data_IF_191752376989
#
_entry.id   IF_191752376989
#
_cell.length_a   1.000
_cell.length_b   1.000
_cell.length_c   1.000
_cell.angle_alpha   90.00
_cell.angle_beta   90.00
_cell.angle_gamma   90.00
#
_symmetry.space_group_name_H-M   'P 1'
#
loop_
_entity.id
_entity.type
_entity.pdbx_description
1 polymer ?
#
# COMPACT_ATOMS: atom_id res chain seq x y z
N UNK A 1 -6.03 -36.06 -13.32
CA UNK A 1 -5.07 -34.97 -12.89
C UNK A 1 -5.51 -34.38 -11.79
N UNK A 2 -4.87 -34.68 -10.72
CA UNK A 2 -5.14 -33.72 -9.11
C UNK A 2 -4.75 -32.44 -10.04
N UNK A 3 -5.87 -31.55 -9.63
CA UNK A 3 -5.63 -30.11 -9.60
C UNK A 3 -4.56 -29.31 -8.13
N UNK A 4 -3.51 -28.79 -8.39
CA UNK A 4 -2.91 -28.15 -7.92
C UNK A 4 -3.55 -27.57 -6.78
N UNK A 5 -3.59 -27.80 -4.99
CA UNK A 5 -4.02 -26.71 -4.16
C UNK A 5 -3.95 -25.39 -4.46
N UNK A 6 -5.40 -24.83 -4.03
CA UNK A 6 -5.19 -23.31 -4.68
C UNK A 6 -4.00 -22.73 -3.75
N UNK A 7 -3.21 -22.82 -2.60
CA UNK A 7 -2.09 -22.59 -2.22
C UNK A 7 -0.74 -22.48 -2.68
N UNK A 8 -0.69 -23.84 -3.83
CA UNK A 8 0.66 -23.99 -4.66
C UNK A 8 0.73 -23.11 -5.93
N UNK A 9 -0.84 -22.20 -6.10
CA UNK A 9 -1.15 -21.17 -6.88
C UNK A 9 -0.54 -20.08 -6.53
N UNK A 10 0.65 -19.58 -6.58
CA UNK A 10 1.12 -18.30 -6.04
C UNK A 10 2.27 -17.67 -7.41
N UNK A 11 1.13 -16.81 -8.29
CA UNK A 11 2.23 -15.97 -9.25
C UNK A 11 2.32 -14.53 -8.36
N UNK A 12 3.92 -13.96 -8.11
CA UNK A 12 4.05 -13.16 -7.88
C UNK A 12 5.41 -12.62 -9.10
N UNK A 13 4.99 -11.37 -9.40
CA UNK A 13 6.03 -10.65 -10.96
C UNK A 13 6.81 -10.60 -10.28
N UNK A 14 7.62 -10.12 -8.80
CA UNK A 14 8.18 -9.44 -8.04
C UNK A 14 9.53 -10.24 -7.97
N UNK A 15 8.85 -11.49 -7.84
CA UNK A 15 10.25 -12.74 -8.05
C UNK A 15 11.02 -13.08 -9.00
N UNK A 16 10.55 -12.43 -10.32
CA UNK A 16 10.88 -12.11 -11.92
C UNK A 16 11.63 -10.99 -11.36
N UNK A 17 10.85 -9.31 -11.14
CA UNK A 17 11.26 -8.31 -11.68
C UNK A 17 12.19 -7.75 -10.25
N UNK A 18 12.36 -7.96 -8.97
CA UNK A 18 12.99 -7.74 -7.99
C UNK A 18 14.74 -7.92 -8.28
N UNK A 19 14.63 -9.49 -8.58
CA UNK A 19 16.31 -9.67 -9.63
C UNK A 19 17.17 -8.55 -10.26
N UNK A 20 16.16 -7.98 -11.49
CA UNK A 20 16.75 -7.71 -12.50
C UNK A 20 16.43 -5.73 -12.17
N UNK A 21 15.78 -5.70 -10.72
CA UNK A 21 15.79 -4.04 -10.28
C UNK A 21 16.59 -3.82 -9.42
N UNK A 22 17.96 -2.73 -9.78
CA UNK A 22 18.95 -2.11 -9.84
C UNK A 22 18.55 -1.68 -8.14
N UNK A 23 19.43 -2.18 -6.97
CA UNK A 23 19.18 -1.39 -5.58
C UNK A 23 19.07 0.45 -5.73
N UNK A 24 18.33 0.72 -4.93
CA UNK A 24 17.84 2.39 -4.50
C UNK A 24 19.22 3.18 -4.37
N UNK A 25 19.61 4.05 -5.77
CA UNK A 25 20.90 4.77 -5.51
C UNK A 25 20.23 6.20 -5.28
N UNK A 26 18.94 6.71 -4.46
CA UNK A 26 18.54 7.39 -4.53
C UNK A 26 19.14 8.84 -3.38
N UNK A 27 20.14 7.51 -2.56
CA UNK A 27 20.97 8.37 -1.55
C UNK A 27 22.45 9.01 -2.38
N UNK A 28 22.72 8.82 -3.38
CA UNK A 28 23.95 9.82 -3.99
C UNK A 28 23.43 10.46 -4.84
N UNK A 29 22.17 10.98 -4.89
CA UNK A 29 21.99 11.93 -5.28
C UNK A 29 22.00 13.00 -4.48
N UNK A 30 22.27 14.37 -5.12
CA UNK A 30 21.98 15.99 -4.05
C UNK A 30 20.97 16.23 -3.23
N UNK A 31 21.12 16.24 -1.73
CA UNK A 31 20.35 16.49 -0.47
C UNK A 31 18.89 16.95 -0.99
N UNK A 32 19.24 18.05 -1.97
CA UNK A 32 17.43 18.53 -1.83
C UNK A 32 16.97 17.41 -3.05
N UNK A 33 17.50 16.98 -4.28
CA UNK A 33 16.90 16.03 -5.01
C UNK A 33 15.99 14.51 -3.99
N UNK A 34 17.28 14.06 -3.60
CA UNK A 34 17.06 12.95 -2.75
C UNK A 34 16.05 13.08 -1.75
N UNK A 35 15.97 14.26 -1.27
CA UNK A 35 14.76 14.87 -0.08
C UNK A 35 13.66 14.84 -0.81
N UNK A 36 13.36 15.15 -1.95
CA UNK A 36 12.09 14.98 -2.94
C UNK A 36 11.74 13.87 -3.89
N UNK A 37 12.87 13.28 -3.76
CA UNK A 37 12.29 11.60 -4.11
C UNK A 37 12.06 11.28 -2.75
N UNK A 38 11.49 11.38 -1.66
CA UNK A 38 11.75 10.41 -0.26
C UNK A 38 12.60 9.90 0.72
N UNK A 39 14.44 10.33 0.19
CA UNK A 39 15.10 9.97 0.64
C UNK A 39 15.26 10.78 2.00
N UNK A 40 14.97 10.03 3.25
CA UNK A 40 15.69 11.00 4.53
C UNK A 40 16.01 9.88 4.97
N UNK A 41 17.50 10.77 5.72
CA UNK A 41 18.46 10.56 6.90
C UNK A 41 17.87 9.75 8.39
N UNK A 42 16.34 10.60 8.68
CA UNK A 42 15.57 10.15 9.52
C UNK A 42 14.31 10.28 9.09
N UNK A 43 13.37 9.21 9.81
CA UNK A 43 12.28 8.85 9.68
C UNK A 43 11.42 10.21 10.18
N UNK A 44 10.23 10.91 9.10
CA UNK A 44 9.89 12.01 9.54
C UNK A 44 8.75 11.39 10.65
N UNK A 45 9.03 12.36 11.67
CA UNK A 45 7.60 12.47 12.98
C UNK A 45 6.37 12.39 12.22
N UNK A 46 5.41 11.98 13.19
CA UNK A 46 4.24 11.77 12.75
C UNK A 46 3.57 13.02 13.12
N UNK A 47 2.69 13.60 11.92
CA UNK A 47 2.21 14.41 12.04
C UNK A 47 0.42 14.93 12.45
N UNK A 48 0.02 15.38 13.56
CA UNK A 48 -1.33 15.50 13.68
C UNK A 48 -2.09 15.79 12.38
N UNK A 49 -3.48 14.99 12.55
CA UNK A 49 -4.74 14.86 11.79
C UNK A 49 -4.83 16.35 11.29
N UNK A 50 -4.70 17.41 12.13
CA UNK A 50 -5.54 18.89 11.28
C UNK A 50 -4.33 18.77 10.03
N UNK A 51 -3.12 18.85 10.89
CA UNK A 51 -1.99 19.38 10.04
C UNK A 51 -1.93 18.90 8.07
N UNK A 52 -2.50 17.07 8.73
CA UNK A 52 -2.35 16.20 7.78
C UNK A 52 -3.59 16.56 6.99
N UNK A 53 -4.62 17.14 7.21
CA UNK A 53 -6.06 17.75 6.71
C UNK A 53 -5.56 18.82 6.01
N UNK A 54 -4.85 19.53 6.29
CA UNK A 54 -4.37 20.74 5.72
C UNK A 54 -3.53 20.64 4.62
N UNK A 55 -2.68 19.45 4.61
CA UNK A 55 -1.72 19.33 3.46
C UNK A 55 -2.36 18.07 2.44
N UNK A 56 -3.71 17.23 2.90
CA UNK A 56 -4.59 16.50 1.89
C UNK A 56 -4.80 17.61 0.85
N UNK A 57 -5.29 18.57 1.71
CA UNK A 57 -6.56 19.46 1.08
C UNK A 57 -5.70 20.39 -0.38
N UNK A 58 -4.61 20.88 0.40
CA UNK A 58 -3.56 21.68 -0.31
C UNK A 58 -3.38 20.63 -1.63
N UNK A 59 -2.88 19.61 -1.51
CA UNK A 59 -2.24 18.76 -2.47
C UNK A 59 -3.47 18.03 -3.29
N UNK A 60 -4.58 17.54 -2.83
CA UNK A 60 -5.53 17.63 -3.35
C UNK A 60 -6.07 18.55 -4.61
N UNK A 61 -6.11 19.98 -4.20
CA UNK A 61 -6.58 20.96 -4.63
C UNK A 61 -5.43 21.34 -5.92
N UNK A 62 -4.00 21.84 -5.46
CA UNK A 62 -3.02 21.61 -6.47
C UNK A 62 -3.07 20.50 -7.69
N UNK A 63 -2.92 19.41 -6.89
CA UNK A 63 -2.90 18.24 -8.24
C UNK A 63 -3.88 18.15 -9.10
N UNK A 64 -4.95 17.98 -8.49
CA UNK A 64 -6.67 17.88 -9.45
C UNK A 64 -6.63 19.21 -10.41
N UNK A 65 -6.11 20.92 -9.81
CA UNK A 65 -5.66 22.02 -10.64
C UNK A 65 -4.51 21.64 -11.74
N UNK A 66 -3.23 21.44 -11.51
CA UNK A 66 -2.58 20.89 -12.19
C UNK A 66 -3.16 20.11 -13.49
N UNK A 67 -3.66 18.90 -12.83
CA UNK A 67 -4.23 18.08 -14.26
C UNK A 67 -4.96 18.29 -14.88
N UNK A 68 -6.16 19.31 -14.01
CA UNK A 68 -7.51 20.18 -14.94
C UNK A 68 -6.80 20.91 -15.90
N UNK A 69 -6.08 21.98 -15.69
CA UNK A 69 -5.16 22.84 -16.13
C UNK A 69 -4.49 22.51 -17.26
N UNK A 70 -3.48 21.25 -17.27
CA UNK A 70 -3.26 20.75 -17.98
C UNK A 70 -4.07 20.14 -19.35
N UNK A 71 -5.46 19.24 -19.16
CA UNK A 71 -6.03 18.93 -19.94
C UNK A 71 -6.73 20.26 -20.44
N UNK A 72 -7.26 20.99 -20.07
CA UNK A 72 -7.69 22.20 -20.22
C UNK A 72 -7.10 22.91 -21.46
N UNK A 73 -5.76 23.25 -20.69
CA UNK A 73 -5.07 24.70 -21.57
C UNK A 73 -3.87 23.60 -23.17
N UNK A 74 -3.63 22.74 -22.79
CA UNK A 74 -2.54 21.77 -23.31
C UNK A 74 -2.86 21.54 -24.64
N UNK A 75 -2.07 21.79 -25.92
CA UNK A 75 -2.06 21.45 -27.14
C UNK A 75 -2.50 20.34 -27.78
N UNK A 76 -3.19 19.60 -28.23
CA UNK A 76 -4.05 18.23 -28.75
C UNK A 76 -4.78 17.52 -27.66
N UNK A 77 -4.45 17.85 -26.16
CA UNK A 77 -5.65 17.65 -25.19
C UNK A 77 -6.93 18.14 -25.05
N UNK A 78 -6.73 19.41 -25.42
CA UNK A 78 -7.88 20.39 -25.26
C UNK A 78 -9.24 20.27 -25.74
N UNK A 79 -8.88 19.58 -27.20
CA UNK A 79 -9.81 18.95 -28.37
C UNK A 79 -10.32 18.21 -27.16
N UNK A 80 -10.72 17.38 -26.37
CA UNK A 80 -10.97 15.73 -26.14
C UNK A 80 -11.74 16.68 -24.51
N UNK A 81 -11.11 17.40 -23.97
CA UNK A 81 -11.71 18.02 -22.90
C UNK A 81 -13.13 16.85 -22.29
N UNK A 82 -11.93 15.89 -21.54
CA UNK A 82 -12.86 15.10 -20.88
C UNK A 82 -13.16 15.20 -19.57
N UNK A 83 -13.82 15.43 -18.82
CA UNK A 83 -14.65 16.25 -17.66
C UNK A 83 -14.42 15.27 -16.70
N UNK A 84 -14.97 13.89 -17.08
CA UNK A 84 -15.20 12.44 -16.58
C UNK A 84 -14.03 11.74 -15.85
N UNK A 85 -13.15 12.38 -16.66
CA UNK A 85 -11.02 11.89 -16.07
C UNK A 85 -11.19 12.14 -14.70
N UNK A 86 -12.15 13.84 -14.98
CA UNK A 86 -11.60 14.03 -13.62
C UNK A 86 -11.87 13.31 -12.20
N UNK A 87 -13.49 12.76 -12.33
CA UNK A 87 -13.80 11.96 -11.31
C UNK A 87 -13.03 10.58 -10.79
N UNK A 88 -12.09 9.93 -11.50
CA UNK A 88 -11.40 8.64 -11.03
C UNK A 88 -9.86 9.42 -10.65
N UNK A 89 -9.44 10.77 -11.29
CA UNK A 89 -8.55 11.68 -10.47
C UNK A 89 -8.66 11.45 -8.98
N UNK A 90 -9.90 11.98 -8.48
CA UNK A 90 -10.19 12.39 -7.26
C UNK A 90 -9.90 11.50 -6.42
N UNK A 91 -10.23 10.42 -6.90
CA UNK A 91 -10.46 8.94 -5.66
C UNK A 91 -8.85 9.27 -6.15
N UNK A 92 -7.87 9.12 -7.04
CA UNK A 92 -6.21 9.24 -7.31
C UNK A 92 -6.02 10.33 -6.17
N UNK A 93 -6.55 11.46 -5.69
CA UNK A 93 -6.25 12.35 -5.15
C UNK A 93 -6.26 11.84 -3.37
N UNK A 94 -7.36 11.29 -3.18
CA UNK A 94 -6.99 11.10 -1.74
C UNK A 94 -6.39 9.85 -1.24
N UNK A 95 -5.76 8.73 -2.21
CA UNK A 95 -5.35 8.17 -1.91
C UNK A 95 -3.18 8.54 -2.27
N UNK A 96 -2.90 9.20 -2.75
CA UNK A 96 -1.48 10.29 -3.54
C UNK A 96 -1.69 11.54 -2.28
N UNK A 97 -2.82 11.81 -1.53
CA UNK A 97 -2.55 12.80 -0.44
C UNK A 97 -2.68 13.05 0.75
N UNK A 98 -3.97 12.56 1.32
CA UNK A 98 -4.70 11.37 2.13
C UNK A 98 -3.79 10.65 3.04
N UNK A 99 -3.44 9.41 2.32
CA UNK A 99 -3.04 7.71 3.06
C UNK A 99 -1.73 7.92 1.86
N UNK A 100 -0.94 8.37 2.39
CA UNK A 100 0.30 8.99 1.69
C UNK A 100 1.84 7.51 2.16
N UNK A 101 1.35 6.89 3.19
CA UNK A 101 2.36 5.85 4.01
C UNK A 101 1.49 4.61 3.41
N UNK A 102 0.09 4.34 2.15
CA UNK A 102 -0.26 3.25 1.85
C UNK A 102 1.12 2.43 0.74
N UNK A 103 0.78 0.81 0.63
CA UNK A 103 1.50 0.37 -0.59
C UNK A 103 1.20 0.93 -1.79
N UNK A 104 -0.49 1.43 -1.73
CA UNK A 104 -1.10 1.64 -2.75
C UNK A 104 -0.83 2.82 -3.23
N UNK A 105 -0.65 4.44 -2.53
CA UNK A 105 0.02 4.88 -2.92
C UNK A 105 1.01 5.29 -3.75
N UNK A 106 1.96 4.67 -3.55
CA UNK A 106 3.46 4.22 -4.04
C UNK A 106 3.61 4.39 -5.47
N UNK A 107 4.36 4.84 -5.93
CA UNK A 107 4.63 5.71 -7.30
C UNK A 107 4.44 4.79 -8.73
N UNK A 108 5.41 3.17 -8.38
CA UNK A 108 4.61 2.44 -9.17
C UNK A 108 3.06 1.76 -9.18
N UNK A 109 2.61 2.49 -8.07
CA UNK A 109 1.15 1.18 -8.38
C UNK A 109 0.02 3.12 -9.34
N UNK A 110 0.77 3.73 -8.58
CA UNK A 110 0.16 5.05 -9.12
C UNK A 110 0.03 5.12 -10.72
N UNK A 111 1.38 5.39 -11.07
CA UNK A 111 1.59 5.14 -12.54
C UNK A 111 1.43 3.64 -13.55
N UNK A 112 1.91 2.71 -13.32
CA UNK A 112 1.43 1.34 -13.86
C UNK A 112 -0.22 0.67 -13.54
N UNK A 113 -0.17 0.84 -12.23
CA UNK A 113 -1.75 0.23 -12.05
C UNK A 113 -2.93 1.27 -12.85
N UNK A 114 -2.79 2.48 -13.13
CA UNK A 114 -3.81 3.52 -13.26
C UNK A 114 -3.32 2.95 -15.04
N UNK A 115 -2.11 2.95 -15.55
CA UNK A 115 -2.04 2.67 -16.63
C UNK A 115 -2.79 1.47 -17.27
N UNK A 116 -1.81 0.31 -16.83
CA UNK A 116 -2.40 -0.96 -17.43
C UNK A 116 -4.03 -0.84 -16.80
N UNK A 117 -4.92 -0.46 -15.94
CA UNK A 117 -5.99 -0.08 -15.74
C UNK A 117 -6.95 0.57 -17.54
N UNK A 118 -6.42 1.39 -17.68
CA UNK A 118 -6.38 2.15 -18.78
C UNK A 118 -6.47 1.18 -20.25
N UNK A 119 -5.75 0.67 -20.35
CA UNK A 119 -5.07 -0.23 -21.31
C UNK A 119 -6.18 -1.35 -21.38
N UNK A 120 -6.71 -1.81 -20.27
CA UNK A 120 -7.14 -3.09 -20.35
C UNK A 120 -8.57 -2.71 -20.57
N UNK A 121 -9.04 -0.76 -20.09
CA UNK A 121 -10.18 -1.17 -19.94
C UNK A 121 -10.47 -0.51 -21.99
N UNK A 122 -9.62 0.27 -22.42
CA UNK A 122 -9.65 0.41 -23.95
C UNK A 122 -9.74 -1.22 -24.58
N UNK A 123 -8.96 -2.01 -24.36
CA UNK A 123 -9.04 -3.48 -25.32
C UNK A 123 -10.25 -3.94 -25.38
N UNK A 124 -11.02 -4.10 -23.86
CA UNK A 124 -12.21 -4.50 -23.60
C UNK A 124 -13.20 -3.03 -24.28
N UNK A 125 -13.08 -2.29 -24.16
CA UNK A 125 -14.19 -1.32 -25.02
C UNK A 125 -13.85 -1.24 -26.86
N UNK A 126 -12.64 -1.59 -27.02
CA UNK A 126 -12.58 -1.71 -28.23
C UNK A 126 -13.27 -2.93 -29.08
N UNK A 127 -13.09 -4.03 -28.04
CA UNK A 127 -13.60 -5.62 -28.54
C UNK A 127 -15.10 -5.56 -28.94
N UNK A 128 -15.41 -4.64 -27.38
CA UNK A 128 -16.96 -4.84 -27.87
C UNK A 128 -17.68 -3.89 -28.49
N UNK A 129 -17.03 -2.54 -29.64
CA UNK A 129 -16.82 -1.81 -30.64
C UNK A 129 -17.20 -2.85 -31.89
N UNK A 130 -16.82 -4.31 -31.44
CA UNK A 130 -17.24 -5.05 -32.92
C UNK A 130 -18.25 -5.53 -32.94
N UNK A 131 -19.13 -5.50 -32.45
CA UNK A 131 -20.64 -5.47 -32.05
C UNK A 131 -21.41 -5.23 -32.39
N UNK A 132 -22.35 -4.93 -33.30
CA UNK A 132 -22.90 -4.09 -33.70
C UNK A 132 -24.07 -3.50 -32.85
N UNK A 133 -24.98 -4.84 -32.37
CA UNK A 133 -25.73 -4.20 -31.17
C UNK A 133 -24.81 -4.33 -29.75
N UNK A 134 -23.94 -3.45 -29.30
CA UNK A 134 -23.09 -3.16 -28.48
C UNK A 134 -23.60 -2.38 -27.57
N UNK A 135 -24.59 -1.42 -27.70
CA UNK A 135 -25.47 -0.63 -27.15
C UNK A 135 -26.68 -1.40 -25.55
N UNK A 136 -27.22 -2.53 -26.27
CA UNK A 136 -27.93 -3.52 -25.37
C UNK A 136 -27.13 -4.05 -24.53
N UNK A 137 -25.34 -4.27 -25.09
CA UNK A 137 -24.57 -4.90 -24.15
C UNK A 137 -23.87 -4.35 -23.33
N UNK A 138 -23.70 -2.65 -23.24
CA UNK A 138 -23.13 -1.81 -22.69
C UNK A 138 -22.67 -1.54 -21.16
N UNK A 139 -24.02 -2.68 -20.46
CA UNK A 139 -23.97 -2.78 -19.10
C UNK A 139 -23.17 -3.78 -18.21
N UNK A 140 -22.83 -4.67 -19.36
CA UNK A 140 -21.86 -5.73 -19.11
C UNK A 140 -20.18 -5.47 -19.38
N UNK A 141 -19.93 -4.01 -20.04
CA UNK A 141 -18.94 -3.65 -20.23
C UNK A 141 -18.17 -3.15 -19.58
N UNK A 142 -18.64 -2.64 -18.60
CA UNK A 142 -17.89 -1.56 -17.40
C UNK A 142 -17.74 -2.44 -16.20
N UNK A 143 -18.70 -3.76 -15.75
CA UNK A 143 -17.93 -4.37 -14.65
C UNK A 143 -16.57 -5.47 -15.43
N UNK A 144 -16.99 -6.06 -16.45
CA UNK A 144 -16.02 -6.33 -17.38
C UNK A 144 -14.75 -6.22 -17.00
N UNK A 145 -14.40 -4.57 -17.39
CA UNK A 145 -13.24 -3.56 -17.37
C UNK A 145 -12.96 -3.79 -15.85
N UNK A 146 -13.32 -3.99 -14.94
CA UNK A 146 -13.18 -3.61 -13.53
C UNK A 146 -12.88 -4.55 -13.61
N UNK A 147 -13.57 -5.91 -13.61
CA UNK A 147 -12.68 -7.53 -13.22
C UNK A 147 -11.45 -7.66 -13.69
N UNK A 148 -11.27 -7.17 -14.91
CA UNK A 148 -9.81 -7.48 -15.95
C UNK A 148 -9.03 -6.66 -15.53
N UNK A 149 -9.30 -5.26 -14.97
CA UNK A 149 -7.97 -4.05 -14.92
C UNK A 149 -7.76 -5.05 -13.47
N UNK A 150 -8.53 -5.30 -12.90
CA UNK A 150 -8.55 -6.16 -10.93
C UNK A 150 -7.61 -7.08 -11.15
N UNK A 151 -7.69 -7.82 -11.70
CA UNK A 151 -7.03 -9.25 -12.63
C UNK A 151 -5.77 -8.72 -12.74
N UNK A 152 -5.56 -7.81 -14.05
CA UNK A 152 -4.53 -7.64 -14.41
C UNK A 152 -3.39 -7.22 -13.45
N UNK A 153 -4.22 -5.83 -12.21
CA UNK A 153 -3.19 -5.44 -10.89
C UNK A 153 -2.87 -6.11 -10.10
N UNK A 154 -3.61 -7.09 -10.03
CA UNK A 154 -3.22 -8.29 -8.64
C UNK A 154 -2.10 -9.25 -9.20
N UNK A 155 -1.84 -9.51 -10.99
CA UNK A 155 -1.29 -9.73 -11.56
C UNK A 155 0.20 -9.56 -11.49
N UNK A 156 0.02 -8.04 -11.49
CA UNK A 156 1.61 -7.24 -11.30
C UNK A 156 1.65 -6.66 -10.57
N UNK A 157 1.10 -7.03 -9.14
CA UNK A 157 1.07 -6.45 -7.94
C UNK A 157 1.42 -4.81 -8.06
N UNK A 158 0.36 -4.53 -9.00
CA UNK A 158 0.31 -2.46 -9.06
C UNK A 158 -0.83 -2.33 -8.78
N UNK A 159 -1.87 -3.07 -7.71
CA UNK A 159 -2.72 -2.64 -7.57
C UNK A 159 -2.99 -1.21 -7.05
N UNK A 160 -3.90 0.00 -8.04
CA UNK A 160 -4.68 1.21 -7.72
C UNK A 160 -5.85 1.43 -7.71
N UNK A 161 -6.76 1.10 -6.81
CA UNK A 161 -8.14 1.25 -6.84
C UNK A 161 -8.47 2.39 -7.59
N UNK A 162 -8.14 3.50 -7.50
CA UNK A 162 -8.53 4.47 -9.03
C UNK A 162 -8.85 4.29 -9.87
N UNK A 163 -7.51 3.10 -10.70
CA UNK A 163 -7.85 2.42 -12.06
C UNK A 163 -8.60 1.47 -12.25
N UNK A 164 -9.41 1.19 -11.55
CA UNK A 164 -10.57 0.11 -11.91
C UNK A 164 -11.47 1.52 -12.31
N UNK A 165 -11.93 2.32 -11.81
CA UNK A 165 -13.01 3.27 -12.54
C UNK A 165 -11.97 3.99 -13.40
N UNK A 166 -11.10 3.97 -13.61
CA UNK A 166 -10.33 4.67 -15.18
C UNK A 166 -10.79 3.26 -15.77
N UNK A 167 -10.61 2.12 -15.68
CA UNK A 167 -10.97 0.97 -16.49
C UNK A 167 -12.73 1.20 -16.86
N UNK A 168 -13.49 1.20 -16.15
CA UNK A 168 -14.99 1.57 -16.11
C UNK A 168 -15.09 2.67 -17.26
N UNK A 169 -14.55 3.69 -16.98
CA UNK A 169 -14.55 5.13 -17.80
C UNK A 169 -14.17 4.64 -19.86
N UNK A 170 -13.32 3.90 -19.45
CA UNK A 170 -12.97 3.48 -21.15
C UNK A 170 -14.12 2.91 -22.00
N UNK A 171 -15.19 2.28 -21.15
CA UNK A 171 -16.52 1.85 -21.65
C UNK A 171 -17.30 1.97 -21.54
N UNK A 172 -17.65 2.81 -20.61
CA UNK A 172 -19.29 3.40 -20.49
C UNK A 172 -19.58 4.64 -20.73
N UNK A 173 -17.62 5.56 -20.62
CA UNK A 173 -18.24 7.01 -21.02
C UNK A 173 -17.89 6.87 -22.67
N UNK A 174 -19.10 7.59 -23.37
CA UNK A 174 -19.46 8.00 -24.87
C UNK A 174 -17.38 9.03 -24.91
N UNK A 175 -17.55 10.32 -24.37
CA UNK A 175 -16.37 10.95 -24.80
C UNK A 175 -15.29 10.62 -24.36
N UNK A 176 -14.72 9.55 -23.49
CA UNK A 176 -13.88 8.67 -23.24
C UNK A 176 -13.82 7.52 -24.24
N UNK A 177 -14.33 7.03 -24.68
CA UNK A 177 -14.82 5.37 -25.60
C UNK A 177 -13.90 6.77 -27.00
N UNK A 178 -14.13 7.61 -27.47
CA UNK A 178 -13.71 8.44 -28.71
C UNK A 178 -12.46 8.38 -28.13
N UNK A 179 -12.09 8.57 -27.41
CA UNK A 179 -10.56 8.78 -26.84
C UNK A 179 -9.21 7.19 -27.88
N UNK A 180 -10.22 6.27 -27.75
CA UNK A 180 -9.49 4.54 -28.00
C UNK A 180 -8.33 4.77 -27.18
N UNK A 181 -7.15 4.61 -28.02
CA UNK A 181 -5.78 4.49 -27.68
C UNK A 181 -5.21 5.67 -26.95
N UNK A 182 -5.81 6.89 -27.53
CA UNK A 182 -5.13 8.23 -26.76
C UNK A 182 -5.31 8.01 -25.34
N UNK A 183 -6.15 7.88 -24.83
CA UNK A 183 -6.48 7.24 -23.71
C UNK A 183 -5.68 6.96 -22.85
N UNK A 184 -5.03 5.99 -23.25
CA UNK A 184 -3.86 5.52 -22.76
C UNK A 184 -2.45 6.83 -21.76
N UNK A 185 -1.56 7.21 -23.14
CA UNK A 185 -1.32 8.34 -22.31
C UNK A 185 -1.56 9.35 -21.68
N UNK A 186 -3.01 10.10 -22.34
CA UNK A 186 -3.82 11.12 -21.13
C UNK A 186 -3.94 10.63 -19.97
N UNK A 187 -4.14 9.13 -19.04
CA UNK A 187 -4.11 8.61 -18.36
C UNK A 187 -2.72 8.48 -17.21
N UNK A 188 -2.09 8.41 -18.18
CA UNK A 188 -0.76 7.96 -17.72
C UNK A 188 0.36 9.27 -17.36
N UNK A 189 -0.11 10.42 -18.30
CA UNK A 189 0.33 12.14 -17.98
C UNK A 189 -0.70 12.33 -16.87
N UNK A 190 -1.87 12.66 -16.30
CA UNK A 190 -2.27 12.37 -15.62
C UNK A 190 -1.81 12.23 -14.20
N UNK A 191 -1.68 10.77 -14.27
CA UNK A 191 -1.10 9.76 -13.04
C UNK A 191 0.49 11.16 -12.90
N UNK A 192 1.32 10.68 -13.78
CA UNK A 192 2.97 11.29 -13.69
C UNK A 192 2.58 12.63 -12.93
N UNK A 193 1.26 13.56 -13.30
CA UNK A 193 1.19 14.83 -12.93
C UNK A 193 0.60 14.77 -11.41
N UNK A 194 -0.13 14.08 -11.15
CA UNK A 194 -0.46 14.00 -9.42
C UNK A 194 0.80 13.49 -9.30
N UNK A 195 1.44 12.36 -9.60
CA UNK A 195 2.30 12.24 -8.41
C UNK A 195 3.62 12.95 -9.06
N UNK A 196 3.65 14.37 -9.80
CA UNK A 196 4.78 15.12 -9.78
C UNK A 196 4.31 15.89 -8.63
N UNK A 197 2.84 16.71 -8.46
CA UNK A 197 2.25 17.86 -7.31
C UNK A 197 3.13 16.52 -5.51
N UNK A 198 2.01 15.26 -5.65
CA UNK A 198 2.77 14.80 -4.41
C UNK A 198 3.94 14.51 -4.07
N UNK A 199 5.00 14.54 -4.92
CA UNK A 199 6.51 14.44 -4.53
C UNK A 199 6.61 16.14 -4.06
N UNK A 200 5.84 17.22 -4.53
CA UNK A 200 6.59 18.51 -4.04
C UNK A 200 5.47 18.83 -2.71
N UNK A 201 4.22 19.00 -2.72
CA UNK A 201 3.64 18.71 -1.57
C UNK A 201 3.74 18.09 -0.20
N UNK A 202 4.06 16.42 -0.72
CA UNK A 202 3.99 16.03 0.83
C UNK A 202 5.13 15.83 1.13
N UNK A 203 6.58 16.10 0.05
CA UNK A 203 7.65 16.09 1.26
C UNK A 203 8.23 17.58 1.74
N UNK A 204 7.09 18.70 1.63
CA UNK A 204 6.96 19.87 2.64
C UNK A 204 7.60 19.27 4.16
N UNK A 205 6.73 18.96 4.68
CA UNK A 205 6.65 18.51 5.99
C UNK A 205 6.63 17.00 6.04
N UNK A 206 6.09 15.87 5.45
CA UNK A 206 6.02 14.49 5.21
C UNK A 206 6.94 14.23 4.58
N UNK A 207 6.71 12.10 4.48
CA UNK A 207 7.75 11.82 3.47
C UNK A 207 7.27 11.24 2.52
N UNK A 208 7.35 11.50 0.99
CA UNK A 208 6.50 10.32 0.20
C UNK A 208 7.37 10.44 -1.24
N UNK A 209 8.08 9.57 -1.44
CA UNK A 209 7.03 7.94 -1.72
C UNK A 209 8.25 7.60 0.00
N UNK A 210 7.30 6.31 0.10
CA UNK A 210 8.26 5.19 1.06
C UNK A 210 9.37 4.49 0.33
N UNK A 211 9.25 3.71 -1.18
CA UNK A 211 9.28 3.83 -1.95
C UNK A 211 8.92 3.16 -3.55
N UNK A 212 10.30 3.48 -4.34
CA UNK A 212 9.78 3.77 -5.32
C UNK A 212 8.74 2.35 -6.50
N UNK A 213 9.75 1.33 -6.28
CA UNK A 213 9.70 0.19 -7.22
C UNK A 213 9.02 -1.19 -6.27
N UNK A 214 9.57 -0.79 -4.85
CA UNK A 214 8.84 -2.22 -3.86
C UNK A 214 9.15 -2.30 -2.52
N UNK A 215 8.60 -2.69 -1.71
CA UNK A 215 9.31 -2.14 -0.54
C UNK A 215 10.37 -3.54 -0.10
N UNK A 216 10.68 -4.51 -0.49
CA UNK A 216 11.62 -5.67 -0.69
C UNK A 216 12.84 -5.63 -1.10
N UNK A 217 14.11 -6.19 -0.26
CA UNK A 217 14.79 -6.45 -1.01
C UNK A 217 15.25 -6.83 -2.14
N UNK A 218 15.89 -5.57 -3.11
CA UNK A 218 16.10 -5.78 -4.61
C UNK A 218 17.24 -6.23 -4.99
N UNK A 219 17.92 -7.01 -5.93
CA UNK A 219 19.06 -7.52 -6.22
C UNK A 219 19.79 -8.68 -6.47
N UNK A 220 20.19 -9.03 -6.77
CA UNK A 220 20.98 -10.66 -6.96
C UNK A 220 20.60 -11.44 -5.36
N UNK A 221 21.25 -11.07 -4.54
CA UNK A 221 21.31 -11.17 -2.88
C UNK A 221 19.71 -11.52 -2.18
N UNK A 222 18.67 -10.94 -3.02
CA UNK A 222 17.65 -10.91 -2.35
C UNK A 222 17.38 -12.14 -2.18
N UNK A 223 17.25 -13.16 -2.44
CA UNK A 223 17.02 -14.99 -2.11
C UNK A 223 17.64 -15.17 -0.59
N UNK A 224 18.54 -14.91 -0.26
CA UNK A 224 18.84 -15.37 1.05
C UNK A 224 18.25 -15.14 2.47
N UNK A 225 16.83 -14.10 2.27
CA UNK A 225 15.96 -13.71 3.08
C UNK A 225 14.22 -14.34 2.58
N UNK A 226 14.51 -14.81 1.52
CA UNK A 226 12.93 -15.70 1.20
C UNK A 226 12.83 -16.61 2.37
N UNK A 227 11.80 -16.55 3.44
CA UNK A 227 11.19 -17.52 4.53
C UNK A 227 10.75 -18.90 4.10
N UNK A 228 10.81 -19.03 2.92
CA UNK A 228 10.75 -20.51 2.33
C UNK A 228 12.23 -21.15 2.84
N UNK A 229 13.34 -20.59 2.90
CA UNK A 229 14.68 -21.51 3.32
C UNK A 229 14.82 -21.48 4.88
N UNK A 230 13.79 -20.45 5.53
CA UNK A 230 13.85 -20.51 7.07
C UNK A 230 13.45 -21.22 7.87
N UNK A 231 12.11 -21.97 7.07
CA UNK A 231 11.62 -23.40 7.09
C UNK A 231 12.38 -24.37 7.39
N UNK A 232 13.24 -24.41 6.72
CA UNK A 232 14.36 -25.78 6.57
C UNK A 232 15.46 -25.40 7.34
N UNK A 233 15.82 -24.49 8.13
CA UNK A 233 16.62 -23.94 8.94
C UNK A 233 16.04 -24.40 10.78
N UNK A 234 17.15 -25.12 11.20
CA UNK A 234 16.49 -25.12 12.59
C UNK A 234 16.42 -24.27 13.19
N UNK A 235 15.43 -24.13 14.55
CA UNK A 235 15.50 -22.44 14.73
C UNK A 235 16.54 -22.40 15.55
N UNK A 236 17.52 -22.40 16.31
CA UNK A 236 18.96 -22.59 16.36
C UNK A 236 19.41 -21.60 15.50
N UNK A 237 19.55 -22.40 14.35
CA UNK A 237 20.76 -21.64 13.03
C UNK A 237 20.31 -20.00 12.48
N UNK A 238 18.44 -19.86 12.87
CA UNK A 238 18.07 -18.75 12.71
C UNK A 238 18.48 -17.91 14.00
N UNK A 239 18.35 -18.14 15.07
CA UNK A 239 18.56 -17.35 16.15
C UNK A 239 20.13 -16.95 16.14
N UNK A 240 20.88 -17.92 15.82
CA UNK A 240 22.65 -17.47 15.76
C UNK A 240 23.28 -16.79 14.48
N UNK A 241 22.25 -16.80 13.22
CA UNK A 241 22.53 -15.52 12.68
C UNK A 241 22.22 -14.68 12.33
N UNK A 242 21.09 -14.41 13.43
CA UNK A 242 20.21 -12.95 13.99
C UNK A 242 21.05 -12.30 15.00
N UNK A 243 22.12 -13.11 15.64
CA UNK A 243 22.99 -12.70 16.64
C UNK A 243 21.99 -12.58 18.01
N UNK A 244 20.64 -13.17 18.41
CA UNK A 244 20.32 -13.15 19.58
C UNK A 244 20.91 -13.89 20.97
N UNK A 245 22.18 -13.34 21.22
CA UNK A 245 22.56 -13.15 22.27
C UNK A 245 22.05 -12.62 23.38
N UNK A 246 21.40 -14.14 24.68
CA UNK A 246 20.92 -13.58 25.80
C UNK A 246 21.66 -12.39 26.60
N UNK A 247 21.46 -11.47 26.08
CA UNK A 247 21.77 -10.72 27.30
C UNK A 247 22.47 -8.73 26.59
N UNK A 248 21.18 -7.86 26.46
CA UNK A 248 21.79 -6.76 26.62
C UNK A 248 21.38 -5.37 25.76
N UNK A 249 20.30 -5.84 23.98
CA UNK A 249 19.87 -4.66 23.39
C UNK A 249 18.60 -5.06 22.59
N UNK A 250 17.56 -5.15 23.65
CA UNK A 250 16.11 -5.03 22.50
C UNK A 250 15.72 -4.00 22.52
N UNK A 251 16.66 -2.97 22.85
CA UNK A 251 15.87 -1.64 22.35
C UNK A 251 15.27 -1.31 21.08
N UNK A 252 15.20 -2.10 20.19
CA UNK A 252 14.78 -1.49 18.62
C UNK A 252 14.02 -3.24 18.15
N UNK A 253 14.31 -3.91 18.53
CA UNK A 253 13.17 -5.34 17.93
C UNK A 253 11.55 -5.62 18.81
N UNK A 254 10.98 -5.41 17.21
CA UNK A 254 9.27 -5.91 17.63
C UNK A 254 9.69 -7.45 17.59
N UNK A 255 8.86 -8.61 18.92
CA UNK A 255 9.03 -9.67 18.85
C UNK A 255 7.55 -10.12 19.17
N UNK A 256 7.05 -11.06 17.67
CA UNK A 256 5.81 -11.70 18.25
C UNK A 256 5.87 -12.90 18.31
N UNK A 257 5.64 -13.20 19.35
CA UNK A 257 5.30 -14.87 19.81
C UNK A 257 3.99 -15.38 19.98
N UNK A 258 3.50 -16.09 19.66
CA UNK A 258 2.07 -17.13 19.55
C UNK A 258 1.77 -16.23 21.16
N UNK A 259 2.19 -16.27 22.29
CA UNK A 259 1.38 -15.99 23.80
C UNK A 259 1.98 -14.37 23.95
N UNK A 260 2.57 -13.81 23.19
CA UNK A 260 3.01 -12.08 23.63
C UNK A 260 3.39 -11.10 22.62
N UNK A 261 3.28 -10.35 21.99
CA UNK A 261 3.62 -9.12 21.51
C UNK A 261 5.04 -8.37 22.11
N UNK A 262 6.32 -8.48 21.77
CA UNK A 262 7.09 -7.40 22.46
C UNK A 262 7.10 -6.45 21.90
N UNK A 263 7.08 -5.26 22.11
CA UNK A 263 7.30 -3.73 21.37
C UNK A 263 7.85 -3.33 22.29
N UNK A 264 9.21 -2.55 21.76
CA UNK A 264 10.29 -1.75 22.27
C UNK A 264 9.38 -0.26 22.74
N UNK A 265 10.06 0.13 23.96
CA UNK A 265 9.27 1.38 24.87
C UNK A 265 9.53 2.32 23.71
N UNK A 266 8.47 3.25 23.65
CA UNK A 266 8.56 4.23 22.82
C UNK A 266 7.74 3.92 21.27
N UNK A 267 7.82 2.91 20.82
CA UNK A 267 7.21 2.75 19.74
C UNK A 267 5.76 2.31 19.99
N UNK A 268 5.11 3.46 19.74
CA UNK A 268 3.20 3.64 19.10
C UNK A 268 2.87 3.05 18.20
N UNK A 269 2.04 1.87 18.18
CA UNK A 269 1.19 1.24 16.96
C UNK A 269 0.14 2.47 16.86
N UNK A 270 -0.19 2.77 15.51
CA UNK A 270 -1.24 3.27 14.99
C UNK A 270 -2.17 1.77 15.03
N UNK A 271 -3.65 2.50 14.89
CA UNK A 271 -4.42 1.49 15.27
C UNK A 271 -4.49 0.45 14.45
N UNK A 272 -4.06 1.41 13.14
CA UNK A 272 -3.80 -0.21 12.20
C UNK A 272 -3.12 -1.06 12.33
N UNK A 273 -1.99 -0.33 12.58
CA UNK A 273 -0.68 -1.41 13.01
C UNK A 273 -0.58 -2.55 13.94
N UNK A 274 -1.68 -2.11 15.16
CA UNK A 274 -2.00 -2.66 16.37
C UNK A 274 -2.66 -4.58 15.44
N UNK A 275 -3.84 -4.00 14.80
CA UNK A 275 -4.46 -4.71 14.29
C UNK A 275 -4.10 -6.20 13.35
N UNK A 276 -2.87 -5.23 12.74
CA UNK A 276 -2.61 -6.12 12.03
C UNK A 276 -0.99 -6.91 12.64
N UNK A 277 -0.47 -6.72 13.36
CA UNK A 277 0.38 -7.24 14.76
C UNK A 277 -0.80 -8.36 15.50
N UNK A 278 -1.79 -8.24 15.89
CA UNK A 278 -2.84 -9.18 16.60
C UNK A 278 -3.03 -10.27 15.53
N UNK A 279 -3.12 -10.20 14.01
CA UNK A 279 -3.71 -10.98 13.09
C UNK A 279 -2.49 -11.94 12.98
N UNK A 280 -1.45 -11.45 12.58
CA UNK A 280 0.12 -12.20 12.80
C UNK A 280 0.23 -13.14 14.06
N UNK A 281 0.07 -12.82 14.86
CA UNK A 281 -0.08 -13.51 16.34
C UNK A 281 -1.38 -14.28 16.28
N UNK A 282 -2.43 -14.30 15.57
CA UNK A 282 -3.39 -14.78 15.23
C UNK A 282 -3.03 -16.08 14.52
N UNK A 283 -2.80 -15.60 13.22
CA UNK A 283 -1.89 -16.95 12.45
C UNK A 283 -1.07 -17.53 12.55
N UNK A 284 0.32 -17.04 13.73
CA UNK A 284 1.22 -17.96 14.47
C UNK A 284 0.51 -18.85 14.93
N UNK A 285 -0.56 -18.66 16.00
CA UNK A 285 -1.63 -19.36 17.13
C UNK A 285 -2.27 -20.54 16.23
N UNK A 286 -2.78 -20.08 14.77
CA UNK A 286 -3.58 -20.96 14.16
C UNK A 286 -2.31 -21.87 13.43
N UNK A 287 -0.94 -21.58 12.92
CA UNK A 287 -0.29 -22.37 12.60
C UNK A 287 0.74 -23.45 13.44
N UNK A 288 0.62 -23.15 14.87
CA UNK A 288 0.76 -23.48 16.27
C UNK A 288 -0.44 -24.95 15.91
N UNK A 289 -1.64 -24.50 16.10
CA UNK A 289 -2.59 -25.39 16.19
C UNK A 289 -3.31 -26.51 15.39
N UNK A 290 -2.23 -26.47 13.90
CA UNK A 290 -2.54 -26.58 12.88
C UNK A 290 -2.06 -28.10 12.62
N UNK A 291 -2.29 -29.25 13.99
CA UNK A 291 -2.44 -30.38 13.64
C UNK A 291 -3.81 -31.08 13.93
N UNK A 292 -4.61 -29.96 13.95
CA UNK A 292 -6.09 -30.65 13.47
C UNK A 292 -6.93 -29.09 12.84
N UNK A 293 -7.50 -29.48 11.89
CA UNK A 293 -8.17 -28.94 11.20
C UNK A 293 -9.79 -28.07 11.86
N UNK A 294 -10.34 -27.00 11.69
CA UNK A 294 -11.33 -26.21 12.10
C UNK A 294 -11.46 -25.29 10.85
N UNK A 295 -12.81 -24.79 10.90
CA UNK A 295 -13.25 -23.99 9.99
C UNK A 295 -12.96 -22.36 10.25
N UNK A 296 -13.38 -21.85 9.22
CA UNK A 296 -13.14 -20.03 9.34
C UNK A 296 -14.34 -19.82 10.16
N UNK A 297 -14.35 -19.42 11.60
CA UNK A 297 -15.16 -18.46 12.38
C UNK A 297 -14.20 -16.81 12.35
N UNK A 298 -14.67 -16.21 11.69
CA UNK A 298 -14.45 -14.76 11.67
C UNK A 298 -15.10 -14.12 12.64
N UNK A 299 -14.20 -13.52 13.96
CA UNK A 299 -15.10 -13.30 15.50
C UNK A 299 -16.29 -11.55 14.23
N UNK A 300 -17.41 -11.84 14.74
CA UNK A 300 -18.59 -11.07 14.26
C UNK A 300 -17.84 -9.83 14.90
N UNK A 301 -17.88 -8.74 14.39
CA UNK A 301 -17.18 -7.00 14.62
C UNK A 301 -18.79 -6.41 16.13
N UNK A 302 -18.48 -6.49 17.27
CA UNK A 302 -19.53 -5.90 18.25
C UNK A 302 -20.49 -5.18 17.99
N UNK A 303 -21.72 -5.66 18.01
CA UNK A 303 -23.10 -4.61 17.56
C UNK A 303 -22.52 -4.13 18.80
N UNK A 304 -22.99 -2.74 18.78
CA UNK A 304 -23.87 -2.16 19.75
C UNK A 304 -25.35 -2.22 20.16
N UNK A 305 -25.73 -2.33 21.26
CA UNK A 305 -26.71 -1.74 22.23
C UNK A 305 -26.39 -2.24 22.88
N UNK A 306 -26.25 -0.83 24.29
CA UNK A 306 -26.83 -0.49 25.79
C UNK A 306 -26.65 -1.14 26.68
N UNK A 307 -26.03 -0.49 27.68
CA UNK A 307 -26.32 -0.11 29.13
C UNK A 307 -25.71 -1.45 30.30
N UNK A 308 -25.39 -0.55 31.25
CA UNK A 308 -24.29 -0.99 32.25
C UNK A 308 -22.92 -1.77 32.09
N UNK A 309 -21.95 -0.81 32.78
CA UNK A 309 -20.91 -1.02 32.68
C UNK A 309 -19.86 -1.99 33.91
N UNK A 310 -18.61 -2.51 33.62
CA UNK A 310 -18.14 -2.48 34.04
C UNK A 310 -16.70 -1.99 33.97
N UNK A 311 -15.82 -0.97 34.37
CA UNK A 311 -14.73 -0.36 34.20
C UNK A 311 -13.66 -1.82 34.84
N UNK A 312 -12.73 -2.53 33.79
CA UNK A 312 -11.89 -3.13 34.21
C UNK A 312 -10.41 -2.39 33.05
N UNK A 313 -9.45 -1.83 33.88
CA UNK A 313 -9.05 -2.03 35.18
C UNK A 313 -7.46 -1.70 34.65
N UNK A 314 -6.90 -0.35 34.65
CA UNK A 314 -5.81 0.20 34.62
C UNK A 314 -5.21 -0.02 36.03
N UNK A 315 -4.66 -1.71 35.91
CA UNK A 315 -3.52 -1.96 37.14
C UNK A 315 -2.90 -2.72 36.56
N UNK A 316 -2.25 -2.57 36.07
CA UNK A 316 -0.54 -3.62 35.60
C UNK A 316 0.45 -2.77 34.96
N UNK A 317 0.72 -1.89 34.99
CA UNK A 317 1.70 -0.66 33.78
C UNK A 317 2.43 -0.32 35.22
N UNK A 318 3.32 -0.61 35.90
CA UNK A 318 4.20 0.74 36.83
C UNK A 318 4.97 -0.37 37.88
N UNK A 319 6.66 -0.70 37.80
CA UNK A 319 6.99 -1.00 38.68
C UNK A 319 7.59 0.62 39.43
N UNK A 320 7.12 0.49 40.48
CA UNK A 320 7.81 1.63 41.21
C UNK A 320 9.32 1.54 42.13
N UNK A 321 9.98 2.48 41.29
CA UNK A 321 11.47 2.61 42.06
C UNK A 321 11.18 3.61 43.53
N UNK A 322 11.49 2.60 44.28
CA UNK A 322 12.53 3.30 45.60
C UNK A 322 12.90 1.86 46.49
N UNK A 323 14.34 1.37 46.52
CA UNK A 323 14.86 0.90 48.11
C UNK A 323 16.11 0.72 47.49
N UNK A 324 16.50 1.93 48.02
CA UNK A 324 18.24 2.02 48.57
C UNK A 324 18.45 2.87 49.71
N UNK A 325 18.39 2.72 50.79
CA UNK A 325 19.77 2.98 51.96
C UNK A 325 19.13 2.87 52.84
N UNK A 326 19.90 1.32 53.57
CA UNK A 326 20.15 1.60 54.75
C UNK A 326 21.46 2.15 55.70
N UNK A 327 21.37 2.08 56.62
CA UNK A 327 22.83 2.48 57.51
C UNK A 327 21.60 3.24 58.88
N UNK A 328 21.57 2.25 60.05
CA UNK A 328 22.28 1.97 60.80
C UNK A 328 23.44 3.35 61.25
N UNK A 329 23.40 3.33 62.63
CA UNK A 329 23.18 3.84 63.99
C UNK A 329 23.87 4.72 64.82
N UNK A 330 23.63 4.65 66.19
CA UNK A 330 22.78 4.20 67.41
C UNK A 330 22.43 5.66 67.74
#
# INVERSE_FOLDING_TARGET
MKLPAAKDVHFDIDQYLNRIVPHNRISRLPKPVSRFLGYRDEPAAPIGNIIQATWALVGAFCGLTVVTAVYKFGPGIAKYNPPVIVASLGAAAVLNYNVITTPLAQPRNAILGNTLSALTGVCIAKLFMLDPDFDQHRWLAGPLCCGCASWVMTLTNTVYPPGGATAILAATDATVGALGWVYVPVVLLGSVLMLGVALLVNNVQRQYPAYWWTAQDVGKDSRKSDVEEVSRGNEKDVREELGVEEAGSLERKIVITEDRIFVPEGFNFGIVDAQFVELLRARLRSSSDGGAGAGYDTPAPPSESGSNGTYLGSRDMLPSLKSQKSHEEP
#
